data_IF_609203655816
#
_entry.id   IF_609203655816
#
_cell.length_a   1.000
_cell.length_b   1.000
_cell.length_c   1.000
_cell.angle_alpha   90.00
_cell.angle_beta   90.00
_cell.angle_gamma   90.00
#
_symmetry.space_group_name_H-M   'P 1'
#
loop_
_entity.id
_entity.type
_entity.pdbx_description
1 polymer ?
#
# COMPACT_ATOMS: atom_id res chain seq x y z
N UNK A 1 2.99 -17.20 11.19
CA UNK A 1 3.45 -15.91 10.78
C UNK A 1 1.92 -15.16 10.57
N UNK A 2 2.36 -14.01 11.24
CA UNK A 2 0.92 -13.25 11.43
C UNK A 2 1.45 -11.75 10.49
N UNK A 3 0.74 -11.28 8.95
CA UNK A 3 0.96 -10.06 8.23
C UNK A 3 1.26 -8.86 9.05
N UNK A 4 1.88 -8.23 8.59
CA UNK A 4 2.58 -6.98 8.75
C UNK A 4 1.87 -5.97 8.16
N UNK A 5 0.65 -5.31 7.88
CA UNK A 5 0.75 -4.14 7.51
C UNK A 5 0.79 -2.61 8.01
N UNK A 6 1.86 -1.88 6.72
CA UNK A 6 2.46 -0.66 7.38
C UNK A 6 1.97 0.46 6.55
N UNK A 7 1.24 1.72 6.82
CA UNK A 7 0.96 2.76 6.19
C UNK A 7 1.15 3.83 6.99
N UNK A 8 1.17 5.14 6.61
CA UNK A 8 1.78 6.37 6.68
C UNK A 8 0.73 7.31 6.78
N UNK A 9 -0.07 7.96 7.95
CA UNK A 9 -0.55 8.83 8.30
C UNK A 9 0.15 10.28 8.53
N UNK A 10 -0.45 11.19 7.08
CA UNK A 10 0.11 12.98 6.76
C UNK A 10 -1.34 14.02 7.01
N UNK A 11 -1.02 15.06 7.77
CA UNK A 11 -1.68 16.21 7.66
C UNK A 11 -0.98 16.83 7.31
N UNK A 12 -1.73 18.08 6.70
CA UNK A 12 -0.86 19.68 6.75
C UNK A 12 -0.94 20.25 8.27
N UNK A 13 -1.80 19.90 9.22
CA UNK A 13 -1.96 20.39 10.90
C UNK A 13 -1.67 19.60 11.41
N UNK A 14 -1.34 20.12 12.86
CA UNK A 14 -1.24 18.86 13.92
C UNK A 14 -2.80 18.28 14.37
N UNK A 15 -3.89 19.20 14.46
CA UNK A 15 -5.00 18.50 14.78
C UNK A 15 -5.55 17.78 13.32
N UNK A 16 -5.23 17.83 12.14
CA UNK A 16 -5.58 16.87 11.47
C UNK A 16 -5.11 15.76 11.12
N UNK A 17 -3.94 15.80 12.06
CA UNK A 17 -3.07 14.71 12.17
C UNK A 17 -3.54 13.67 13.16
N UNK A 18 -3.67 14.28 14.65
CA UNK A 18 -4.71 13.67 15.43
C UNK A 18 -5.75 13.10 15.00
N UNK A 19 -6.73 13.34 14.25
CA UNK A 19 -8.09 13.26 14.01
C UNK A 19 -8.26 11.60 13.25
N UNK A 20 -6.89 11.45 12.22
CA UNK A 20 -6.79 10.60 11.36
C UNK A 20 -6.03 9.37 12.06
N UNK A 21 -5.25 9.83 12.90
CA UNK A 21 -4.51 8.94 14.11
C UNK A 21 -5.83 8.43 14.56
N UNK A 22 -6.59 9.04 15.37
CA UNK A 22 -8.00 8.43 16.20
C UNK A 22 -8.58 7.75 15.28
N UNK A 23 -8.83 7.31 14.28
CA UNK A 23 -9.47 6.92 12.98
C UNK A 23 -8.73 5.43 13.27
N UNK A 24 -7.33 5.72 12.40
CA UNK A 24 -6.28 4.67 12.35
C UNK A 24 -6.79 3.51 13.49
N UNK A 25 -6.51 4.00 14.81
CA UNK A 25 -6.43 3.09 16.23
C UNK A 25 -7.94 2.84 16.12
N UNK A 26 -9.17 3.33 16.01
CA UNK A 26 -10.24 2.53 15.91
C UNK A 26 -10.65 0.89 14.69
N UNK A 27 -9.83 1.75 13.87
CA UNK A 27 -9.24 0.74 12.90
C UNK A 27 -8.29 -0.51 12.57
N UNK A 28 -7.89 -0.93 14.36
CA UNK A 28 -7.15 -1.69 14.70
C UNK A 28 -5.01 -1.13 14.67
N UNK A 29 -4.99 0.11 13.74
CA UNK A 29 -3.51 0.25 13.69
C UNK A 29 -2.78 0.91 14.50
N UNK A 30 -1.52 0.99 14.59
CA UNK A 30 -0.94 1.36 16.00
C UNK A 30 -0.08 2.08 15.80
N UNK A 31 0.42 3.36 15.82
CA UNK A 31 1.51 4.28 16.07
C UNK A 31 2.86 2.93 15.68
N UNK A 32 3.62 3.95 14.93
CA UNK A 32 4.79 3.01 14.61
C UNK A 32 6.25 3.80 15.00
N UNK A 33 6.68 3.92 15.48
CA UNK A 33 8.21 5.02 16.16
C UNK A 33 7.34 6.46 16.42
N UNK A 34 8.62 7.38 16.28
CA UNK A 34 8.05 8.82 16.38
C UNK A 34 7.79 9.55 15.18
N UNK A 35 6.39 10.13 15.27
CA UNK A 35 5.68 11.38 14.25
C UNK A 35 7.04 12.11 14.12
N UNK A 36 6.71 12.40 12.76
CA UNK A 36 7.90 13.12 12.47
C UNK A 36 7.21 14.51 11.39
N UNK A 37 7.96 15.64 11.32
CA UNK A 37 7.67 17.20 10.57
C UNK A 37 8.21 17.12 9.56
N UNK A 38 8.05 16.85 8.38
CA UNK A 38 8.75 17.46 7.16
C UNK A 38 8.32 19.07 7.06
N UNK A 39 9.79 19.36 6.71
CA UNK A 39 9.30 21.26 5.95
C UNK A 39 9.78 21.57 4.42
N UNK A 40 10.26 20.06 3.64
CA UNK A 40 10.26 20.09 2.47
C UNK A 40 10.26 21.11 1.34
N UNK A 41 8.99 21.43 1.58
CA UNK A 41 8.04 21.80 0.66
C UNK A 41 6.54 23.45 1.44
N UNK A 42 5.98 23.34 0.61
CA UNK A 42 4.92 24.51 0.70
C UNK A 42 4.25 24.88 2.18
N UNK A 43 5.06 23.84 3.27
CA UNK A 43 4.17 23.99 4.63
C UNK A 43 4.73 23.08 5.29
N UNK A 44 4.83 22.89 7.01
CA UNK A 44 4.94 22.00 7.72
C UNK A 44 3.90 20.40 7.49
N UNK A 45 4.21 19.37 6.68
CA UNK A 45 3.89 17.80 6.84
C UNK A 45 3.62 17.22 8.09
N UNK A 46 3.15 17.20 8.70
CA UNK A 46 3.07 16.03 10.08
C UNK A 46 2.59 14.73 9.49
N UNK A 47 3.53 13.59 9.91
CA UNK A 47 3.49 12.40 9.52
C UNK A 47 3.89 11.61 10.39
N UNK A 48 2.71 10.53 10.82
CA UNK A 48 3.20 9.20 11.63
C UNK A 48 2.94 7.63 11.26
N UNK A 49 3.84 6.91 10.79
CA UNK A 49 3.91 5.62 10.64
C UNK A 49 2.85 5.04 11.48
N UNK A 50 1.88 4.22 10.86
CA UNK A 50 1.35 3.06 11.45
C UNK A 50 1.64 1.54 11.27
N UNK A 51 1.40 0.92 11.95
CA UNK A 51 0.90 -0.65 11.72
C UNK A 51 0.11 -1.22 12.63
N UNK A 52 -0.42 -2.37 11.36
CA UNK A 52 -1.25 -3.36 12.04
C UNK A 52 -1.04 -4.65 11.70
N UNK A 53 -1.24 -5.35 13.13
CA UNK A 53 -1.12 -6.90 13.10
C UNK A 53 -2.36 -7.69 13.20
N UNK A 54 -3.46 -7.92 11.83
CA UNK A 54 -4.59 -8.15 11.93
C UNK A 54 -4.73 -8.57 10.28
N UNK A 55 -5.80 -8.85 9.94
CA UNK A 55 -6.27 -8.99 8.53
C UNK A 55 -7.03 -7.89 8.27
N UNK A 56 -6.63 -6.60 7.78
CA UNK A 56 -7.62 -5.77 7.67
C UNK A 56 -8.46 -5.99 6.64
N UNK A 57 -9.84 -5.47 7.55
CA UNK A 57 -10.66 -5.47 5.99
C UNK A 57 -10.51 -4.63 4.71
N UNK A 58 -10.11 -5.55 3.88
CA UNK A 58 -9.03 -5.58 3.04
C UNK A 58 -9.73 -3.99 2.81
N UNK A 59 -8.32 -3.33 2.66
CA UNK A 59 -8.74 -1.85 2.10
C UNK A 59 -8.27 -2.05 0.50
N UNK A 60 -9.56 -2.00 0.19
CA UNK A 60 -9.84 -2.57 -1.10
C UNK A 60 -8.87 -1.36 -2.05
N UNK A 61 -7.73 -1.92 -2.85
CA UNK A 61 -6.10 -1.48 -2.68
C UNK A 61 -6.64 -0.49 -2.80
N UNK A 62 -6.18 0.50 -2.80
CA UNK A 62 -6.08 2.00 -3.08
C UNK A 62 -4.65 1.94 -3.81
N UNK A 63 -4.51 0.89 -4.75
CA UNK A 63 -3.01 0.66 -5.33
C UNK A 63 -3.47 -0.41 -6.09
N UNK A 64 -3.32 -0.37 -8.04
CA UNK A 64 -3.70 -1.38 -8.50
C UNK A 64 -2.75 -2.80 -7.80
N UNK A 65 -3.20 -3.36 -7.35
CA UNK A 65 -2.40 -4.72 -7.45
C UNK A 65 -3.67 -6.06 -7.87
N UNK A 66 -3.25 -6.48 -8.49
CA UNK A 66 -4.87 -7.34 -8.91
C UNK A 66 -4.10 -8.75 -7.55
N UNK A 67 -5.24 -8.74 -6.70
CA UNK A 67 -5.19 -9.80 -5.82
C UNK A 67 -5.63 -11.01 -7.09
N UNK A 68 -5.13 -11.96 -6.99
CA UNK A 68 -5.46 -12.92 -7.76
C UNK A 68 -6.15 -14.24 -7.22
N UNK A 69 -7.37 -13.56 -6.23
CA UNK A 69 -8.29 -14.69 -6.08
C UNK A 69 -8.48 -15.96 -7.30
N UNK A 70 -8.07 -16.88 -6.65
CA UNK A 70 -8.88 -18.24 -7.88
C UNK A 70 -9.95 -18.49 -7.69
N UNK A 71 -10.87 -17.68 -8.53
CA UNK A 71 -11.96 -17.96 -8.70
C UNK A 71 -12.10 -18.38 -10.36
N UNK A 72 -12.99 -19.09 -11.01
CA UNK A 72 -12.58 -18.87 -12.77
C UNK A 72 -13.81 -17.84 -12.91
N UNK A 73 -12.76 -16.22 -12.95
CA UNK A 73 -13.32 -15.50 -13.14
C UNK A 73 -13.69 -15.18 -14.51
N UNK A 74 -14.65 -14.62 -14.67
CA UNK A 74 -15.10 -14.17 -16.40
C UNK A 74 -14.31 -13.48 -16.95
N UNK A 75 -14.04 -13.96 -18.42
CA UNK A 75 -12.68 -13.44 -19.28
C UNK A 75 -12.54 -11.60 -18.84
N UNK A 76 -11.84 -10.80 -18.76
CA UNK A 76 -11.64 -9.42 -18.63
C UNK A 76 -12.21 -8.97 -20.11
N UNK A 77 -13.15 -8.23 -19.91
CA UNK A 77 -13.63 -7.41 -21.36
C UNK A 77 -12.42 -6.80 -21.94
N UNK A 78 -11.76 -6.15 -21.76
CA UNK A 78 -10.40 -6.13 -22.30
C UNK A 78 -8.76 -6.73 -21.77
N UNK A 79 -7.46 -6.61 -22.37
CA UNK A 79 -6.44 -7.12 -21.99
C UNK A 79 -5.50 -5.78 -21.97
N UNK A 80 -4.84 -6.11 -21.67
CA UNK A 80 -3.67 -4.81 -21.66
C UNK A 80 -2.80 -6.33 -22.47
N UNK A 81 -2.16 -5.38 -23.52
CA UNK A 81 -0.61 -6.18 -24.41
C UNK A 81 0.16 -5.92 -24.18
N UNK A 82 1.26 -6.52 -23.77
CA UNK A 82 3.14 -5.98 -23.80
C UNK A 82 2.97 -6.90 -24.99
N UNK A 83 4.20 -6.31 -25.68
CA UNK A 83 5.10 -7.20 -26.99
C UNK A 83 6.13 -7.69 -26.38
N UNK A 84 6.66 -8.70 -25.92
CA UNK A 84 7.43 -9.27 -25.34
C UNK A 84 8.61 -9.26 -27.00
N UNK A 85 9.93 -8.67 -27.35
CA UNK A 85 10.71 -9.03 -28.64
C UNK A 85 11.79 -9.03 -27.61
N UNK A 86 12.73 -9.36 -28.61
CA UNK A 86 14.80 -9.56 -27.48
C UNK A 86 15.03 -11.14 -28.19
N UNK A 87 16.64 -10.70 -27.30
CA UNK A 87 16.96 -12.07 -27.66
C UNK A 87 17.00 -12.95 -26.44
N UNK A 88 17.91 -13.74 -26.30
CA UNK A 88 17.36 -15.47 -25.46
C UNK A 88 17.58 -15.04 -24.25
N UNK A 89 18.06 -13.66 -23.82
CA UNK A 89 18.39 -13.31 -22.36
C UNK A 89 16.95 -12.82 -21.49
N UNK A 90 15.94 -12.00 -22.76
CA UNK A 90 14.57 -11.64 -22.71
C UNK A 90 13.62 -12.61 -22.93
N UNK A 91 13.91 -14.06 -22.65
CA UNK A 91 13.33 -15.25 -22.98
C UNK A 91 13.53 -16.44 -21.96
N UNK A 92 12.66 -16.78 -21.55
CA UNK A 92 12.74 -18.56 -20.31
C UNK A 92 13.57 -19.58 -20.75
N UNK A 93 15.38 -19.38 -21.19
CA UNK A 93 15.91 -20.64 -21.96
C UNK A 93 16.35 -20.60 -20.89
N UNK A 94 16.99 -20.44 -19.62
CA UNK A 94 17.51 -20.98 -18.45
C UNK A 94 17.17 -22.55 -18.31
N UNK A 95 18.18 -23.48 -18.15
CA UNK A 95 18.39 -25.09 -18.04
C UNK A 95 17.84 -25.53 -16.46
N UNK A 96 17.63 -24.65 -15.60
CA UNK A 96 16.94 -25.22 -14.71
C UNK A 96 17.92 -25.46 -13.43
#
# INVERSE_FOLDING_TARGET
MAFKHYDVVRAASPSDLAERITQKLKEGWQPYGSALISTAGYGAEFIQPVVSEGELPSLAESGNHPHVSAKPEAAPEYYYVIALAGQSNSMSYGEG
#
